data_IF_431175979656
#
_entry.id   IF_431175979656
#
_cell.length_a   1.000
_cell.length_b   1.000
_cell.length_c   1.000
_cell.angle_alpha   90.00
_cell.angle_beta   90.00
_cell.angle_gamma   90.00
#
_symmetry.space_group_name_H-M   'P 1'
#
loop_
_entity.id
_entity.type
_entity.pdbx_description
1 polymer ?
#
# COMPACT_ATOMS: atom_id res chain seq x y z
N UNK A 1 -5.72 7.26 16.42
CA UNK A 1 -5.73 7.07 14.99
C UNK A 1 -5.64 5.41 14.17
N UNK A 2 -6.25 5.17 13.11
CA UNK A 2 -6.18 4.00 12.81
C UNK A 2 -4.30 3.70 12.12
N UNK A 3 -3.41 5.03 12.21
CA UNK A 3 -2.13 4.91 11.52
C UNK A 3 -1.54 4.36 12.44
N UNK A 4 -1.59 4.59 13.98
CA UNK A 4 -0.73 4.37 15.42
C UNK A 4 -1.42 2.71 15.66
N UNK A 5 -2.43 2.30 15.21
CA UNK A 5 -2.86 1.30 15.81
C UNK A 5 -2.20 0.28 14.35
N UNK A 6 -1.65 0.53 13.15
CA UNK A 6 -1.09 -0.07 12.13
C UNK A 6 -2.49 -0.88 11.27
N UNK A 7 -3.34 -0.20 11.31
CA UNK A 7 -4.70 -0.88 10.98
C UNK A 7 -5.02 -0.47 9.27
N UNK A 8 -4.16 0.41 8.83
CA UNK A 8 -4.55 1.00 7.80
C UNK A 8 -2.98 0.99 6.81
N UNK A 9 -2.76 0.74 5.35
CA UNK A 9 -1.74 1.22 5.00
C UNK A 9 -1.43 2.59 5.58
N UNK A 10 -0.36 2.88 6.51
CA UNK A 10 0.19 3.78 7.24
C UNK A 10 0.65 4.86 6.09
N UNK A 11 1.24 4.89 5.22
CA UNK A 11 1.35 5.67 4.03
C UNK A 11 0.35 6.29 3.24
N UNK A 12 -1.11 5.69 2.80
CA UNK A 12 -2.49 6.38 2.42
C UNK A 12 -2.86 7.67 3.73
N UNK A 13 -2.73 6.91 5.05
CA UNK A 13 -3.80 7.48 6.22
C UNK A 13 -2.31 8.76 6.63
N UNK A 14 -1.31 9.00 6.26
CA UNK A 14 -0.82 9.73 6.61
C UNK A 14 -0.24 10.98 5.02
N UNK A 15 -0.78 10.50 4.48
CA UNK A 15 -1.07 11.48 3.22
C UNK A 15 -2.35 12.14 3.58
N UNK A 16 -3.17 11.71 4.02
CA UNK A 16 -4.28 12.25 4.38
C UNK A 16 -4.65 13.19 5.10
N UNK A 17 -3.41 12.85 6.67
CA UNK A 17 -3.46 14.02 7.58
C UNK A 17 -2.00 15.14 7.09
N UNK A 18 -1.50 14.79 6.21
CA UNK A 18 -0.65 15.96 5.22
C UNK A 18 -1.53 16.82 4.63
N UNK A 19 -2.47 16.02 4.11
CA UNK A 19 -3.42 17.16 3.22
C UNK A 19 -4.26 18.10 3.81
N UNK A 20 -5.06 17.27 4.85
CA UNK A 20 -5.73 18.65 6.21
C UNK A 20 -4.68 19.13 6.55
N UNK A 21 -3.89 19.07 6.91
CA UNK A 21 -2.83 19.94 7.39
C UNK A 21 -2.09 20.99 6.24
N UNK A 22 -2.15 20.97 5.16
CA UNK A 22 -2.12 21.29 4.40
C UNK A 22 -3.42 22.42 3.33
N UNK A 23 -4.39 22.06 3.47
CA UNK A 23 -5.44 22.34 3.45
C UNK A 23 -5.88 22.44 1.73
N UNK A 24 -5.25 20.79 1.34
CA UNK A 24 -5.47 20.54 0.21
C UNK A 24 -6.16 18.58 0.23
N UNK A 25 -6.78 18.48 -0.99
CA UNK A 25 -7.12 16.98 -1.10
C UNK A 25 -5.72 15.83 -1.26
N UNK A 26 -5.58 15.11 -0.75
CA UNK A 26 -4.82 14.10 -1.36
C UNK A 26 -4.57 14.12 -2.33
N UNK A 27 -5.49 14.04 -3.36
CA UNK A 27 -4.94 13.82 -4.67
C UNK A 27 -4.02 15.42 -5.27
N UNK A 28 -3.92 16.08 -4.35
CA UNK A 28 -3.34 17.38 -4.64
C UNK A 28 -1.67 17.27 -4.04
N UNK A 29 -1.51 16.43 -3.17
CA UNK A 29 -0.34 15.84 -2.87
C UNK A 29 0.64 15.58 -3.86
N UNK A 30 0.04 14.60 -5.14
CA UNK A 30 0.45 13.95 -6.44
C UNK A 30 0.30 14.53 -7.14
N UNK A 31 -0.68 15.47 -7.73
CA UNK A 31 -0.60 16.34 -8.88
C UNK A 31 -0.13 17.56 -8.96
N UNK A 32 0.31 18.00 -10.06
CA UNK A 32 0.74 19.30 -10.21
C UNK A 32 0.25 20.29 -9.75
N UNK A 33 0.26 21.86 -9.48
CA UNK A 33 -0.77 22.67 -9.35
C UNK A 33 -1.24 23.06 -11.11
N UNK A 34 -1.98 23.49 -11.11
CA UNK A 34 -2.91 23.69 -12.59
C UNK A 34 -1.93 24.49 -13.61
N UNK A 35 -1.87 24.41 -14.55
CA UNK A 35 -0.79 24.87 -15.78
C UNK A 35 0.71 24.28 -15.80
N UNK A 36 1.33 23.38 -14.98
CA UNK A 36 2.23 22.73 -14.89
C UNK A 36 2.22 21.59 -15.39
N UNK A 37 3.15 21.01 -16.38
CA UNK A 37 3.09 19.48 -16.82
C UNK A 37 4.87 18.66 -16.53
N UNK A 38 3.96 18.19 -15.62
CA UNK A 38 5.17 16.92 -15.20
C UNK A 38 5.40 15.75 -16.54
N UNK A 39 6.53 16.21 -16.96
CA UNK A 39 6.85 15.22 -17.87
C UNK A 39 8.16 14.55 -17.86
N UNK A 40 8.77 13.35 -18.47
CA UNK A 40 9.96 13.19 -18.62
C UNK A 40 10.72 12.69 -17.12
N UNK A 41 10.05 12.69 -15.51
CA UNK A 41 10.48 12.35 -14.59
C UNK A 41 10.69 10.72 -14.34
N UNK A 42 12.02 10.89 -13.83
CA UNK A 42 12.39 9.11 -13.54
C UNK A 42 12.66 8.99 -12.11
N UNK A 43 12.77 7.98 -11.01
CA UNK A 43 13.19 7.73 -10.16
C UNK A 43 13.87 6.35 -10.14
N UNK A 44 15.16 5.78 -9.45
CA UNK A 44 15.52 4.66 -9.25
C UNK A 44 15.50 4.19 -7.61
N UNK A 45 15.01 3.61 -7.37
CA UNK A 45 15.41 2.86 -6.29
C UNK A 45 15.96 1.43 -5.86
N UNK A 46 17.20 1.35 -5.71
CA UNK A 46 18.19 0.13 -5.43
C UNK A 46 17.36 -0.55 -4.21
N UNK A 47 17.72 -1.66 -4.55
CA UNK A 47 16.70 -3.06 -3.53
C UNK A 47 17.25 -3.01 -2.21
N UNK A 48 18.40 -2.04 -2.02
CA UNK A 48 19.30 -2.13 -0.09
C UNK A 48 18.74 -0.41 -0.19
N UNK A 49 17.92 0.08 -0.93
CA UNK A 49 17.26 1.65 -0.66
C UNK A 49 15.80 1.55 0.14
N UNK A 50 15.92 3.00 1.25
CA UNK A 50 14.31 3.02 1.68
C UNK A 50 14.49 2.55 3.27
N UNK A 51 13.62 3.43 3.79
CA UNK A 51 13.74 3.28 5.20
C UNK A 51 12.14 2.07 5.51
N UNK A 52 12.39 1.02 6.22
CA UNK A 52 11.19 0.70 6.38
C UNK A 52 10.45 0.73 7.74
N UNK A 53 9.49 0.80 7.50
CA UNK A 53 7.98 1.02 8.56
C UNK A 53 7.83 0.33 8.75
N UNK A 54 7.45 -0.48 10.08
CA UNK A 54 6.94 -1.80 10.71
C UNK A 54 5.57 -1.54 11.10
N UNK A 55 4.23 -2.00 10.87
CA UNK A 55 3.60 -2.21 12.07
C UNK A 55 3.33 -3.45 12.49
N UNK A 56 2.15 -3.97 13.11
CA UNK A 56 2.12 -5.09 13.61
C UNK A 56 1.93 -6.30 12.53
N UNK A 57 1.34 -5.60 11.70
CA UNK A 57 0.44 -6.73 10.68
C UNK A 57 1.60 -6.59 9.29
N UNK A 58 2.49 -5.50 9.01
CA UNK A 58 3.00 -5.05 7.99
C UNK A 58 4.21 -3.97 7.76
N UNK A 59 5.13 -4.84 7.28
CA UNK A 59 6.42 -3.57 6.90
C UNK A 59 6.74 -3.02 5.94
N UNK A 60 6.61 -2.09 5.53
CA UNK A 60 6.67 -1.19 4.41
C UNK A 60 7.71 -0.44 3.95
N UNK A 61 8.41 -0.65 2.86
CA UNK A 61 9.21 0.05 2.64
C UNK A 61 8.86 0.64 1.23
N UNK A 62 8.70 2.21 0.84
CA UNK A 62 8.40 2.72 0.05
C UNK A 62 9.47 3.23 -1.01
N UNK A 63 8.87 2.91 -2.15
CA UNK A 63 9.87 2.91 -3.67
C UNK A 63 9.47 4.31 -4.54
N UNK A 64 10.38 4.72 -5.41
CA UNK A 64 10.13 6.23 -5.72
C UNK A 64 10.36 7.33 -4.90
N UNK A 65 10.58 6.88 -3.21
CA UNK A 65 10.32 7.98 -2.42
C UNK A 65 10.84 9.57 -2.96
N UNK A 66 12.12 9.46 -4.05
CA UNK A 66 12.46 10.82 -4.28
C UNK A 66 11.38 11.79 -5.15
N UNK A 67 10.41 10.68 -5.79
CA UNK A 67 9.50 12.21 -6.61
C UNK A 67 8.32 11.84 -5.69
N UNK A 68 8.43 13.51 -5.80
CA UNK A 68 6.87 14.02 -5.56
C UNK A 68 5.65 14.02 -6.37
N UNK A 69 4.46 14.39 -6.05
CA UNK A 69 3.45 14.17 -6.53
C UNK A 69 3.10 13.72 -7.59
N UNK A 70 3.39 12.01 -7.04
CA UNK A 70 3.26 10.94 -7.66
C UNK A 70 1.15 10.28 -7.90
N UNK A 71 1.20 9.95 -8.97
CA UNK A 71 -0.66 9.46 -8.75
C UNK A 71 -0.82 8.13 -8.39
N UNK A 72 0.34 7.22 -8.06
CA UNK A 72 0.31 5.96 -7.50
C UNK A 72 1.32 5.45 -6.51
N UNK A 73 1.78 5.33 -5.34
CA UNK A 73 2.29 4.74 -4.52
C UNK A 73 2.76 3.27 -5.09
N UNK A 74 4.17 3.01 -5.41
CA UNK A 74 4.17 1.74 -4.95
C UNK A 74 5.32 1.51 -4.08
N UNK A 75 5.15 0.45 -3.05
CA UNK A 75 5.83 0.17 -2.36
C UNK A 75 5.98 -1.53 -2.19
N UNK A 76 7.07 -1.89 -1.28
CA UNK A 76 7.12 -3.51 -1.01
C UNK A 76 6.56 -3.28 0.66
N UNK A 77 5.90 -4.37 0.72
CA UNK A 77 5.77 -5.22 1.70
C UNK A 77 5.79 -6.38 2.56
N UNK A 78 6.09 -6.46 3.72
CA UNK A 78 6.40 -7.62 3.39
C UNK A 78 5.44 -7.71 5.04
N UNK A 79 4.60 -9.06 4.90
CA UNK A 79 3.54 -9.48 5.12
C UNK A 79 3.84 -10.40 6.61
N UNK A 80 3.28 -9.42 7.59
CA UNK A 80 3.67 -10.34 9.31
C UNK A 80 2.75 -10.82 9.66
N UNK A 81 1.11 -10.45 9.32
CA UNK A 81 0.29 -11.08 9.79
C UNK A 81 -0.15 -12.51 9.88
N UNK A 82 -0.80 -13.03 10.40
CA UNK A 82 -0.75 -14.40 10.28
C UNK A 82 -2.33 -15.17 9.91
N UNK A 83 -3.05 -14.49 10.42
CA UNK A 83 -4.77 -14.19 11.01
C UNK A 83 -5.66 -13.25 10.85
N UNK A 84 -6.92 -12.73 10.03
CA UNK A 84 -7.47 -11.84 10.26
C UNK A 84 -7.80 -10.97 11.72
N UNK A 85 -7.92 -11.89 12.56
CA UNK A 85 -7.86 -11.24 13.92
C UNK A 85 -6.63 -10.78 14.64
N UNK A 86 -5.63 -10.60 13.82
CA UNK A 86 -4.97 -9.42 14.10
C UNK A 86 -5.06 -8.37 12.95
N UNK A 87 -6.01 -7.91 12.75
CA UNK A 87 -6.38 -6.81 12.02
C UNK A 87 -7.96 -6.10 12.96
N UNK A 88 -7.68 -4.89 13.05
CA UNK A 88 -9.12 -4.14 13.59
C UNK A 88 -9.99 -3.75 12.36
N UNK A 89 -10.51 -4.96 12.04
CA UNK A 89 -11.41 -4.66 10.92
C UNK A 89 -10.85 -5.02 9.27
N UNK A 90 -11.83 -4.82 8.32
CA UNK A 90 -11.26 -4.09 7.15
C UNK A 90 -10.78 -2.41 6.96
N UNK A 91 -9.40 -2.49 6.19
CA UNK A 91 -8.70 -1.54 5.36
C UNK A 91 -9.28 -1.27 4.32
N UNK A 92 -9.19 -0.19 4.61
CA UNK A 92 -10.77 0.77 3.01
C UNK A 92 -9.98 2.09 3.17
N UNK A 93 -9.93 2.64 1.67
CA UNK A 93 -9.69 3.90 1.69
C UNK A 93 -9.42 4.06 -0.18
N UNK A 94 -9.85 5.54 -0.68
CA UNK A 94 -10.08 5.59 -1.86
C UNK A 94 -9.01 5.06 -3.04
N UNK A 95 -9.49 4.86 -4.19
CA UNK A 95 -8.47 4.12 -5.19
C UNK A 95 -8.67 2.82 -5.60
N UNK A 96 -7.65 2.33 -6.08
CA UNK A 96 -7.38 1.33 -6.92
C UNK A 96 -5.91 0.63 -6.24
N UNK A 97 -6.12 -0.59 -6.17
CA UNK A 97 -5.11 -1.55 -5.64
C UNK A 97 -4.45 -2.21 -6.33
N UNK A 98 -2.75 -2.49 -6.63
CA UNK A 98 -2.45 -3.81 -7.79
C UNK A 98 -1.57 -4.15 -6.59
N UNK A 99 -1.64 -5.70 -6.43
CA UNK A 99 -0.68 -6.45 -5.70
C UNK A 99 0.20 -8.07 -6.05
N UNK A 100 1.52 -7.97 -6.37
CA UNK A 100 1.94 -9.12 -6.86
C UNK A 100 2.90 -9.51 -5.61
N UNK A 101 3.06 -11.21 -5.94
CA UNK A 101 3.51 -11.78 -4.41
C UNK A 101 4.82 -11.98 -5.29
N UNK A 102 5.88 -11.61 -4.58
CA UNK A 102 7.34 -11.87 -4.60
C UNK A 102 7.55 -12.88 -4.59
N UNK A 103 7.51 -13.24 -2.62
CA UNK A 103 8.28 -14.73 -1.91
C UNK A 103 7.23 -14.90 -1.16
N UNK A 104 7.28 -16.17 -0.93
CA UNK A 104 5.87 -16.49 -0.23
C UNK A 104 4.75 -16.94 -0.80
N UNK A 105 3.90 -17.32 0.18
CA UNK A 105 2.48 -17.22 0.20
C UNK A 105 1.78 -16.25 1.14
N UNK A 106 0.61 -15.59 0.18
CA UNK A 106 -0.71 -15.08 0.76
C UNK A 106 -1.71 -15.25 0.92
N UNK A 107 -2.83 -15.30 1.80
CA UNK A 107 -3.84 -14.81 1.56
C UNK A 107 -4.65 -13.74 1.78
N UNK A 108 -5.19 -13.30 0.36
CA UNK A 108 -5.92 -12.06 -0.02
C UNK A 108 -7.37 -12.14 0.67
N UNK A 109 -7.92 -11.65 1.77
CA UNK A 109 -9.07 -11.27 2.23
C UNK A 109 -9.90 -10.08 1.47
N UNK A 110 -10.99 -10.10 0.20
CA UNK A 110 -11.72 -9.19 0.12
C UNK A 110 -13.20 -9.32 0.93
N UNK A 111 -13.42 -7.79 1.23
CA UNK A 111 -15.64 -7.78 2.14
C UNK A 111 -16.25 -8.83 1.10
N UNK A 112 -16.28 -8.59 -0.57
CA UNK A 112 -17.61 -9.27 -1.62
C UNK A 112 -16.80 -10.22 -1.93
N UNK A 113 -15.39 -11.03 -1.78
CA UNK A 113 -15.05 -12.18 -2.30
C UNK A 113 -15.19 -13.07 -1.42
N UNK A 114 -14.78 -14.77 -1.80
CA UNK A 114 -14.11 -15.30 -1.25
C UNK A 114 -12.77 -15.19 -0.98
N UNK A 115 -11.94 -15.91 0.15
CA UNK A 115 -10.92 -15.43 0.36
C UNK A 115 -9.78 -16.08 -1.06
N UNK A 116 -8.66 -15.37 -1.35
CA UNK A 116 -7.99 -16.10 -2.45
C UNK A 116 -6.35 -16.48 -1.71
N UNK A 117 -5.99 -17.81 -1.87
CA UNK A 117 -4.43 -17.73 -1.72
C UNK A 117 -3.96 -17.94 -3.23
N UNK A 118 -2.82 -17.23 -2.73
CA UNK A 118 -1.73 -16.54 -3.64
C UNK A 118 -0.38 -17.02 -3.32
N UNK A 119 0.55 -17.65 -4.43
CA UNK A 119 1.50 -17.48 -4.39
C UNK A 119 2.61 -17.03 -4.98
N UNK A 120 3.73 -17.11 -5.42
CA UNK A 120 5.30 -16.01 -5.68
C UNK A 120 4.58 -15.69 -7.32
N UNK A 121 4.80 -14.53 -8.37
CA UNK A 121 4.30 -14.71 -9.58
C UNK A 121 2.73 -14.25 -9.70
N UNK A 122 1.71 -14.46 -8.43
CA UNK A 122 0.13 -14.11 -8.82
C UNK A 122 0.06 -13.26 -8.47
N UNK A 123 -0.90 -12.58 -9.26
CA UNK A 123 -1.20 -11.01 -9.08
C UNK A 123 -2.60 -10.86 -8.70
N UNK A 124 -3.09 -9.85 -8.01
CA UNK A 124 -4.43 -9.45 -8.08
C UNK A 124 -4.62 -8.00 -7.96
N UNK A 125 -6.09 -7.35 -8.69
CA UNK A 125 -6.24 -6.11 -8.96
C UNK A 125 -7.23 -5.92 -7.99
N UNK A 126 -7.86 -4.80 -6.90
CA UNK A 126 -9.03 -4.42 -7.14
C UNK A 126 -9.76 -3.27 -6.80
N UNK A 127 -10.43 -2.77 -6.36
CA UNK A 127 -11.29 -1.48 -5.33
C UNK A 127 -10.77 -1.59 -4.38
N UNK A 128 -9.81 -0.76 -4.25
CA UNK A 128 -9.80 -0.36 -2.18
C UNK A 128 -10.62 0.39 -1.87
N UNK A 129 -11.80 0.73 -2.37
CA UNK A 129 -12.67 1.35 -0.95
C UNK A 129 -13.89 0.18 -1.02
N UNK A 130 -13.17 -1.07 -1.05
CA UNK A 130 -13.90 -2.73 -0.51
C UNK A 130 -12.41 -2.98 0.23
N UNK A 131 -13.42 -3.53 0.95
CA UNK A 131 -12.56 -3.80 2.48
C UNK A 131 -11.37 -4.86 2.16
N UNK A 132 -10.54 -4.84 2.49
CA UNK A 132 -9.52 -5.82 2.05
C UNK A 132 -8.29 -6.06 3.13
N UNK A 133 -7.72 -7.17 3.56
CA UNK A 133 -6.52 -6.86 4.41
C UNK A 133 -5.72 -8.83 3.69
N UNK A 134 -4.34 -8.37 3.92
CA UNK A 134 -3.49 -9.74 3.30
C UNK A 134 -2.91 -10.46 4.85
N UNK A 135 -2.69 -11.41 4.34
CA UNK A 135 -1.80 -12.15 5.89
C UNK A 135 -0.89 -13.20 4.72
N UNK A 136 -0.09 -13.83 5.82
CA UNK A 136 1.11 -14.79 5.01
C UNK A 136 0.48 -15.86 5.71
N UNK A 137 0.87 -17.08 4.68
CA UNK A 137 0.66 -18.40 5.02
C UNK A 137 1.97 -19.13 4.64
N UNK A 138 2.72 -18.60 4.46
CA UNK A 138 4.33 -19.04 4.50
C UNK A 138 4.60 -19.19 5.72
N UNK A 139 5.94 -20.08 5.99
CA UNK A 139 6.41 -19.97 7.49
C UNK A 139 7.16 -18.82 7.81
N UNK A 140 7.81 -17.90 6.46
CA UNK A 140 8.35 -17.12 6.88
C UNK A 140 7.21 -16.02 6.05
N UNK A 141 8.23 -14.75 6.50
CA UNK A 141 6.78 -13.82 6.09
C UNK A 141 7.21 -13.49 4.49
N UNK A 142 5.52 -12.89 3.92
CA UNK A 142 5.74 -13.05 2.52
C UNK A 142 5.95 -11.76 2.05
N UNK A 143 6.62 -11.57 0.93
CA UNK A 143 6.47 -10.63 0.62
C UNK A 143 5.82 -9.95 -1.07
N UNK A 144 4.89 -8.97 -0.88
CA UNK A 144 4.67 -8.81 -2.02
C UNK A 144 4.81 -6.87 -2.20
N UNK A 145 4.70 -6.78 -3.65
CA UNK A 145 4.58 -5.53 -4.52
C UNK A 145 3.52 -5.24 -4.53
N UNK A 146 3.13 -3.81 -3.88
CA UNK A 146 1.50 -3.12 -3.40
C UNK A 146 1.98 -1.61 -4.22
N UNK A 147 0.42 -1.46 -5.00
CA UNK A 147 0.61 -0.16 -5.83
C UNK A 147 -0.96 0.13 -5.09
N UNK A 148 -0.91 1.00 -4.32
CA UNK A 148 -2.26 1.94 -4.87
C UNK A 148 -2.20 3.33 -5.45
N UNK A 149 -2.91 3.35 -6.05
CA UNK A 149 -3.66 4.54 -6.81
C UNK A 149 -4.30 5.75 -6.36
N UNK A 150 -4.45 7.03 -6.45
CA UNK A 150 -4.45 8.19 -5.71
C UNK A 150 -5.94 8.58 -6.52
N UNK A 151 -6.51 8.26 -7.43
CA UNK A 151 -7.34 8.87 -8.38
C UNK A 151 -8.59 7.47 -8.70
#
# INVERSE_FOLDING_TARGET
SKIENGLMSPTYDALKKLAVGLEITVPQLFTPPAGEKITGRMAVTRAEEGAAKATGTYEHVLLADALRKKQMLPYRARIRARRMEEFDGWVRHDGEEFLYVLTGMVRLFTEFYEPVDMRRGDSAYYDATMGHNVVSLSDEDATILWVTSLV
#
